data_IF_107906700655
#
_entry.id   IF_107906700655
#
_cell.length_a   1.000
_cell.length_b   1.000
_cell.length_c   1.000
_cell.angle_alpha   90.00
_cell.angle_beta   90.00
_cell.angle_gamma   90.00
#
_symmetry.space_group_name_H-M   'P 1'
#
loop_
_entity.id
_entity.type
_entity.pdbx_description
1 polymer ?
#
# COMPACT_ATOMS: atom_id res chain seq x y z
N UNK A 1 15.42 5.45 4.31
CA UNK A 1 15.08 4.80 4.93
C UNK A 1 14.86 4.57 6.09
N UNK A 2 16.46 4.55 6.24
CA UNK A 2 16.81 4.86 8.35
C UNK A 2 16.08 5.61 9.05
N UNK A 3 15.90 6.61 8.56
CA UNK A 3 14.98 8.10 9.07
C UNK A 3 13.74 7.55 9.64
N UNK A 4 12.84 6.96 8.39
CA UNK A 4 12.06 6.63 8.61
C UNK A 4 11.37 5.14 9.26
N UNK A 5 12.14 5.02 9.64
CA UNK A 5 12.56 3.74 10.30
C UNK A 5 12.38 4.48 12.34
N UNK A 6 13.58 4.99 12.18
CA UNK A 6 13.72 5.40 13.46
C UNK A 6 12.88 6.34 13.82
N UNK A 7 12.64 6.89 13.16
CA UNK A 7 11.08 7.91 13.57
C UNK A 7 9.68 7.36 13.99
N UNK A 8 9.66 5.90 13.62
CA UNK A 8 8.63 5.19 14.29
C UNK A 8 9.01 4.44 15.03
N UNK A 9 10.27 3.93 15.72
CA UNK A 9 10.88 3.76 16.83
C UNK A 9 10.73 4.33 18.07
N UNK A 10 11.44 5.60 17.71
CA UNK A 10 11.62 6.74 18.92
C UNK A 10 9.92 6.92 19.30
N UNK A 11 8.70 6.88 18.05
CA UNK A 11 7.22 7.34 18.35
C UNK A 11 6.76 6.02 19.02
N UNK A 12 7.42 5.06 19.20
CA UNK A 12 6.72 3.65 19.43
C UNK A 12 5.49 3.15 18.96
N UNK A 13 5.59 3.77 17.25
CA UNK A 13 3.98 3.40 16.39
C UNK A 13 4.65 1.88 15.74
N UNK A 14 3.36 1.14 15.78
CA UNK A 14 3.48 -0.47 15.04
C UNK A 14 3.49 -0.60 13.81
N UNK A 15 4.77 -0.97 12.74
CA UNK A 15 5.08 -0.67 11.59
C UNK A 15 5.79 -1.98 11.24
N UNK A 16 5.30 -2.08 10.05
CA UNK A 16 6.49 -3.32 8.93
C UNK A 16 7.76 -2.65 8.19
N UNK A 17 8.46 -2.82 8.13
CA UNK A 17 9.55 -2.60 7.96
C UNK A 17 9.97 -2.24 6.37
N UNK A 18 9.10 -3.36 6.16
CA UNK A 18 9.49 -3.01 4.35
C UNK A 18 8.04 -3.68 3.83
N UNK A 19 7.59 -3.58 2.40
CA UNK A 19 6.00 -4.49 2.17
C UNK A 19 6.29 -4.22 0.77
N UNK A 20 6.29 -4.91 -0.15
CA UNK A 20 5.61 -4.93 -1.97
C UNK A 20 4.63 -4.33 -2.15
N UNK A 21 3.99 -2.90 -2.40
CA UNK A 21 3.01 -2.51 -3.31
C UNK A 21 2.17 -2.81 -4.55
N UNK A 22 1.59 -3.07 -4.66
CA UNK A 22 0.56 -3.09 -5.96
C UNK A 22 -0.29 -1.82 -6.43
N UNK A 23 0.07 -1.00 -7.31
CA UNK A 23 -0.84 -0.06 -7.89
C UNK A 23 -1.88 -0.36 -8.51
N UNK A 24 -2.68 -0.32 -8.25
CA UNK A 24 -4.17 -0.22 -9.52
C UNK A 24 -4.38 1.34 -9.87
N UNK A 25 -5.53 1.10 -10.90
CA UNK A 25 -5.98 2.03 -11.44
C UNK A 25 -6.79 2.96 -10.59
N UNK A 26 -7.64 1.96 -9.80
CA UNK A 26 -8.78 3.13 -9.47
C UNK A 26 -9.78 3.48 -10.42
N UNK A 27 -11.10 4.35 -9.33
CA UNK A 27 -11.14 4.47 -8.38
C UNK A 27 -12.19 3.42 -7.68
N UNK A 28 -12.35 2.27 -8.18
CA UNK A 28 -12.81 1.33 -7.95
C UNK A 28 -12.02 0.59 -6.58
N UNK A 29 -12.45 -0.55 -5.67
CA UNK A 29 -11.60 -1.03 -4.67
C UNK A 29 -11.67 -2.48 -6.07
N UNK A 30 -10.62 -3.16 -5.35
CA UNK A 30 -10.34 -4.42 -6.03
C UNK A 30 -11.61 -5.28 -5.90
N UNK A 31 -11.65 -6.30 -6.89
CA UNK A 31 -12.73 -7.57 -6.43
C UNK A 31 -11.77 -8.45 -5.61
N UNK A 32 -12.55 -9.19 -4.86
CA UNK A 32 -11.73 -10.69 -4.52
C UNK A 32 -11.11 -11.17 -5.00
N UNK A 33 -11.25 -11.56 -6.52
CA UNK A 33 -10.57 -12.51 -7.39
C UNK A 33 -9.62 -11.97 -7.33
N UNK A 34 -9.23 -10.56 -7.73
CA UNK A 34 -8.00 -9.75 -7.87
C UNK A 34 -7.25 -9.50 -6.79
N UNK A 35 -7.87 -9.26 -5.31
CA UNK A 35 -6.98 -9.09 -3.96
C UNK A 35 -6.23 -11.19 -3.89
N UNK A 36 -6.67 -11.94 -4.48
CA UNK A 36 -6.47 -12.99 -4.36
C UNK A 36 -4.90 -13.19 -5.51
N UNK A 37 -5.41 -12.62 -6.76
CA UNK A 37 -4.08 -12.71 -7.61
C UNK A 37 -3.13 -11.93 -6.93
N UNK A 38 -3.59 -10.23 -6.67
CA UNK A 38 -2.21 -10.12 -5.63
C UNK A 38 -1.14 -10.71 -4.47
N UNK A 39 -2.10 -11.10 -4.13
CA UNK A 39 -1.79 -12.48 -2.75
C UNK A 39 -1.03 -13.29 -3.43
N UNK A 40 -0.91 -13.86 -4.38
CA UNK A 40 -0.40 -14.64 -4.89
C UNK A 40 0.99 -14.55 -5.80
N UNK A 41 0.89 -13.07 -5.87
CA UNK A 41 2.16 -12.60 -6.12
C UNK A 41 3.10 -12.06 -4.93
N UNK A 42 2.32 -12.25 -3.67
CA UNK A 42 3.31 -11.79 -2.58
C UNK A 42 3.48 -10.27 -2.53
N UNK A 43 2.45 -9.44 -3.10
CA UNK A 43 2.43 -8.20 -2.51
C UNK A 43 1.41 -8.18 -1.21
N UNK A 44 2.01 -7.48 -0.52
CA UNK A 44 1.64 -6.91 1.12
C UNK A 44 0.25 -6.30 1.11
N UNK A 45 0.48 -4.79 0.08
CA UNK A 45 -0.49 -3.76 0.46
C UNK A 45 -0.65 -3.56 -0.90
N UNK A 46 -1.83 -2.43 -1.27
CA UNK A 46 -2.67 -2.39 -2.41
C UNK A 46 -3.19 -0.73 -2.15
N UNK A 47 -2.81 0.11 -3.04
CA UNK A 47 -3.02 1.60 -3.10
C UNK A 47 -2.54 2.28 -4.58
N UNK A 48 -3.65 3.17 -4.80
CA UNK A 48 -4.03 3.98 -6.47
C UNK A 48 -2.89 5.05 -6.41
N UNK A 49 -1.93 5.14 -5.79
CA UNK A 49 -1.20 6.15 -5.93
C UNK A 49 0.31 6.32 -5.36
N UNK A 50 0.80 5.59 -5.69
CA UNK A 50 2.66 5.01 -5.72
C UNK A 50 2.93 5.09 -7.31
N UNK A 51 2.41 4.43 -8.38
CA UNK A 51 2.46 5.01 -9.66
C UNK A 51 1.63 5.46 -10.04
N UNK A 52 1.81 7.29 -10.51
CA UNK A 52 3.38 7.00 -11.19
C UNK A 52 4.73 7.50 -10.47
N UNK A 53 4.10 8.71 -8.84
CA UNK A 53 5.16 9.09 -8.74
C UNK A 53 6.77 8.27 -8.60
N UNK A 54 6.46 7.05 -7.80
CA UNK A 54 7.49 6.33 -7.83
C UNK A 54 8.78 6.42 -8.57
N UNK A 55 8.15 6.23 -10.00
CA UNK A 55 8.98 6.07 -11.25
C UNK A 55 9.50 7.60 -11.46
N UNK A 56 8.79 8.54 -11.53
CA UNK A 56 8.87 9.85 -11.89
C UNK A 56 9.93 10.54 -11.00
N UNK A 57 9.54 10.20 -9.91
CA UNK A 57 11.35 10.71 -8.58
C UNK A 57 12.57 10.22 -9.38
N UNK A 58 12.27 8.16 -9.13
CA UNK A 58 13.64 8.23 -10.03
C UNK A 58 13.88 8.51 -11.51
N UNK A 59 13.58 8.65 -11.95
CA UNK A 59 13.92 9.58 -13.20
C UNK A 59 14.16 10.90 -13.16
N UNK A 60 13.44 11.65 -12.28
CA UNK A 60 14.27 13.01 -11.95
C UNK A 60 15.62 13.02 -10.74
N UNK A 61 16.07 11.51 -10.45
CA UNK A 61 17.31 11.60 -9.60
C UNK A 61 16.83 12.01 -8.29
N UNK A 62 15.41 12.31 -7.79
CA UNK A 62 14.79 12.27 -6.49
C UNK A 62 14.86 11.18 -5.57
N UNK A 63 15.54 11.11 -4.32
CA UNK A 63 15.56 10.15 -3.51
C UNK A 63 14.00 9.91 -3.20
N UNK A 64 13.13 8.51 -3.75
CA UNK A 64 11.59 8.48 -2.94
C UNK A 64 11.93 7.40 -1.99
N UNK A 65 11.07 7.81 -1.02
CA UNK A 65 10.25 6.83 0.06
C UNK A 65 9.09 7.26 0.69
N UNK A 66 8.36 6.20 1.10
CA UNK A 66 6.82 5.96 1.13
C UNK A 66 6.67 5.44 2.37
N UNK A 67 5.45 6.16 3.07
CA UNK A 67 4.86 5.19 4.34
C UNK A 67 3.19 5.00 3.99
N UNK A 68 2.96 3.96 3.76
CA UNK A 68 1.47 3.35 3.97
C UNK A 68 1.14 2.82 4.80
N UNK A 69 -0.38 3.73 4.89
CA UNK A 69 -1.26 3.44 5.84
C UNK A 69 -2.00 2.70 6.17
N UNK A 70 -2.38 1.48 6.32
CA UNK A 70 -2.95 0.39 6.14
C UNK A 70 -4.32 0.68 6.94
N UNK A 71 -5.46 0.82 6.02
CA UNK A 71 -6.66 1.23 6.42
C UNK A 71 -7.77 -0.06 6.30
N UNK A 72 -7.74 -1.05 5.86
CA UNK A 72 -8.54 -1.95 5.65
C UNK A 72 -8.20 -3.02 5.16
N UNK A 73 -8.36 -4.03 4.81
CA UNK A 73 -7.34 -5.65 4.92
C UNK A 73 -8.08 -5.96 2.95
N UNK A 74 -8.62 -5.06 2.34
CA UNK A 74 -9.29 -5.07 1.11
C UNK A 74 -10.54 -6.06 1.08
N UNK A 75 -10.84 -7.02 0.15
CA UNK A 75 -11.83 -7.72 -0.13
C UNK A 75 -11.50 -9.62 -0.21
N UNK A 76 -10.20 -9.42 0.26
CA UNK A 76 -9.67 -10.94 0.36
C UNK A 76 -10.46 -11.57 1.91
N UNK A 77 -10.29 -10.64 2.66
CA UNK A 77 -10.63 -11.61 4.07
C UNK A 77 -11.82 -11.80 4.65
N UNK A 78 -12.40 -12.57 4.72
CA UNK A 78 -13.86 -13.14 5.31
C UNK A 78 -14.00 -12.87 6.88
N UNK A 79 -15.16 -12.19 6.49
CA UNK A 79 -15.93 -11.59 7.85
C UNK A 79 -15.41 -9.65 8.00
N UNK A 80 -14.49 -9.39 7.56
CA UNK A 80 -14.35 -7.72 7.92
C UNK A 80 -15.15 -6.87 7.17
N UNK A 81 -15.14 -5.70 7.62
CA UNK A 81 -16.38 -4.59 6.26
C UNK A 81 -14.99 -4.05 5.78
N UNK A 82 -15.75 -4.46 4.48
CA UNK A 82 -14.97 -3.95 3.07
C UNK A 82 -15.66 -2.28 3.13
N UNK A 83 -14.95 -1.43 2.43
CA UNK A 83 -15.00 -0.05 2.82
C UNK A 83 -15.40 0.41 1.45
N UNK A 84 -16.73 0.96 1.11
CA UNK A 84 -17.59 0.73 -0.21
C UNK A 84 -17.45 2.83 -0.11
N UNK A 85 -17.26 3.29 -1.44
CA UNK A 85 -17.27 4.69 -1.79
C UNK A 85 -18.80 4.67 -1.84
N UNK A 86 -19.60 5.73 -1.34
CA UNK A 86 -20.56 6.05 -1.57
C UNK A 86 -21.15 7.52 -2.17
N UNK A 87 -21.29 7.53 -3.29
CA UNK A 87 -21.00 8.08 -4.20
C UNK A 87 -23.10 9.27 -3.82
#
# INVERSE_FOLDING_TARGET
MKVLISSAEELKYKYFKKGTAVCIEGPRYSSRAESEVFRSWNCDIINMTVCPEVYLAKELGIPFATTALVTDYDCWREGEKVVSVRL
#
